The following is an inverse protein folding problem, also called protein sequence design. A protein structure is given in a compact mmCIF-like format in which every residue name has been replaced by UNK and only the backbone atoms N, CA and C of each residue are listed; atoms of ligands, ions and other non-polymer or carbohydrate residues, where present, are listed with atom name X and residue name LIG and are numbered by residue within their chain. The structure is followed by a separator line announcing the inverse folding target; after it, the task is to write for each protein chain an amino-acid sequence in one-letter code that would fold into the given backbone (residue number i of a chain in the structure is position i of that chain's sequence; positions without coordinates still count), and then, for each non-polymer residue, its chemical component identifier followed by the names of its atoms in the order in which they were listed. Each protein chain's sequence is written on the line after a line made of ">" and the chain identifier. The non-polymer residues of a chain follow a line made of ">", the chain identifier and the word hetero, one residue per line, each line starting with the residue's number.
data_IF_256755761667
#
_entry.id   IF_256755761667
#
_cell.length_a   1.000
_cell.length_b   1.000
_cell.length_c   1.000
_cell.angle_alpha   90.00
_cell.angle_beta   90.00
_cell.angle_gamma   90.00
#
_symmetry.space_group_name_H-M   'P 1'
#
loop_
_entity.id
_entity.type
_entity.pdbx_description
1 polymer ?
#
# COMPACT_ATOMS: atom_id res chain seq x y z
N UNK A 1 -22.06 -7.10 9.57
CA UNK A 1 -21.55 -8.18 10.10
C UNK A 1 -20.30 -8.38 9.76
N UNK A 2 -19.20 -8.50 10.72
CA UNK A 2 -17.66 -9.30 10.36
C UNK A 2 -17.48 -10.20 9.42
N UNK A 3 -16.47 -10.27 8.61
CA UNK A 3 -16.24 -10.81 7.70
C UNK A 3 -15.66 -11.72 7.79
N UNK A 4 -15.75 -13.22 7.80
CA UNK A 4 -14.84 -14.57 7.79
C UNK A 4 -13.14 -13.60 7.55
N UNK A 5 -12.17 -13.96 7.52
CA UNK A 5 -10.93 -14.74 6.99
C UNK A 5 -10.57 -16.00 6.42
N UNK A 6 -10.31 -16.25 5.10
CA UNK A 6 -10.13 -17.00 4.48
C UNK A 6 -8.94 -17.35 5.05
N UNK A 7 -8.90 -19.44 4.67
CA UNK A 7 -7.61 -19.87 4.82
C UNK A 7 -6.69 -19.22 3.98
N UNK A 8 -5.39 -19.08 4.40
CA UNK A 8 -4.69 -19.10 3.15
C UNK A 8 -4.78 -20.03 1.65
N UNK A 9 -4.95 -19.33 0.74
CA UNK A 9 -5.11 -20.55 -0.90
C UNK A 9 -4.50 -19.23 -1.77
N UNK A 10 -3.93 -20.03 -2.54
CA UNK A 10 -3.73 -18.75 -4.09
C UNK A 10 -4.66 -18.19 -4.55
N UNK A 11 -5.71 -18.09 -4.60
CA UNK A 11 -6.76 -17.03 -4.95
C UNK A 11 -7.38 -16.29 -4.23
N UNK A 12 -6.64 -16.79 -2.59
CA UNK A 12 -6.91 -15.48 -1.30
C UNK A 12 -5.95 -14.32 -1.36
N UNK A 13 -4.42 -15.02 -1.23
CA UNK A 13 -3.27 -14.61 -1.07
C UNK A 13 -2.80 -13.36 -2.28
N UNK A 14 -3.41 -14.42 -3.76
CA UNK A 14 -2.82 -13.53 -5.12
C UNK A 14 -4.19 -12.66 -5.17
N UNK A 15 -3.66 -10.89 -5.65
CA UNK A 15 -4.90 -10.28 -6.19
C UNK A 15 -5.17 -10.58 -7.74
N UNK A 16 -6.36 -10.17 -7.75
CA UNK A 16 -6.96 -8.81 -7.65
C UNK A 16 -8.45 -9.90 -7.02
N UNK A 17 -8.33 -11.27 -6.42
CA UNK A 17 -9.44 -11.73 -5.79
C UNK A 17 -10.74 -11.51 -6.50
N UNK A 18 -10.85 -12.31 -7.97
CA UNK A 18 -12.16 -11.58 -7.91
C UNK A 18 -13.25 -12.03 -7.88
N UNK A 19 -13.47 -13.27 -6.53
CA UNK A 19 -15.00 -13.35 -6.41
C UNK A 19 -14.95 -12.92 -5.06
N UNK A 20 -14.01 -11.90 -4.55
CA UNK A 20 -14.48 -10.81 -3.54
C UNK A 20 -15.49 -9.60 -3.44
N UNK A 21 -16.39 -9.85 -2.89
CA UNK A 21 -17.35 -8.70 -3.71
C UNK A 21 -17.39 -7.31 -2.77
N UNK A 22 -16.10 -6.53 -3.99
CA UNK A 22 -15.74 -5.05 -3.16
C UNK A 22 -16.65 -4.31 -2.96
N UNK A 23 -16.62 -3.06 -2.33
CA UNK A 23 -17.39 -2.61 -1.30
C UNK A 23 -18.82 -2.43 -1.41
N UNK A 24 -19.04 -3.99 -0.45
CA UNK A 24 -20.29 -4.37 -0.27
C UNK A 24 -20.98 -3.52 0.52
N UNK A 25 -20.66 -3.02 1.50
CA UNK A 25 -21.77 -2.39 2.33
C UNK A 25 -20.97 -0.80 2.23
N UNK A 26 -20.85 -0.07 1.02
CA UNK A 26 -20.18 1.11 0.58
C UNK A 26 -21.76 1.98 0.77
N UNK A 27 -22.50 1.78 0.17
CA UNK A 27 -23.90 2.45 1.12
C UNK A 27 -24.36 2.91 2.05
N UNK A 28 -23.93 1.84 2.83
CA UNK A 28 -24.60 2.02 4.53
C UNK A 28 -23.45 2.87 5.34
N UNK A 29 -22.39 2.21 5.19
CA UNK A 29 -21.37 3.19 5.44
C UNK A 29 -20.71 3.95 4.28
N UNK A 30 -20.88 4.98 4.30
CA UNK A 30 -20.41 6.51 3.19
C UNK A 30 -19.11 6.53 3.32
N UNK A 31 -18.09 7.00 2.61
CA UNK A 31 -16.73 7.07 2.38
C UNK A 31 -16.52 8.74 3.00
N UNK A 32 -16.01 8.78 3.78
CA UNK A 32 -15.77 10.63 4.81
C UNK A 32 -15.00 11.47 4.36
N UNK A 33 -15.31 11.87 2.55
CA UNK A 33 -14.31 12.69 2.22
C UNK A 33 -13.80 13.47 2.94
N UNK A 34 -14.60 14.40 3.52
CA UNK A 34 -14.40 15.86 4.78
C UNK A 34 -13.45 15.53 5.66
N UNK A 35 -13.24 14.32 5.76
CA UNK A 35 -12.65 13.97 7.05
C UNK A 35 -11.42 14.49 7.29
N UNK A 36 -10.93 15.39 8.51
CA UNK A 36 -9.08 15.33 8.88
C UNK A 36 -8.56 14.64 9.23
N UNK A 37 -8.88 13.61 10.09
CA UNK A 37 -8.05 12.32 10.74
C UNK A 37 -8.59 11.25 10.26
N UNK A 38 -7.68 10.28 11.29
CA UNK A 38 -7.88 8.65 11.02
C UNK A 38 -9.75 8.43 11.08
N UNK A 39 -10.13 7.66 10.03
CA UNK A 39 -11.19 7.10 9.99
C UNK A 39 -11.05 5.55 9.68
N UNK A 40 -11.69 4.73 10.55
CA UNK A 40 -11.80 3.22 9.94
C UNK A 40 -12.46 2.96 8.89
N UNK A 41 -13.29 3.46 8.34
CA UNK A 41 -14.52 3.69 7.28
C UNK A 41 -13.39 4.04 6.25
N UNK A 42 -12.92 4.85 6.02
CA UNK A 42 -12.05 5.32 4.93
C UNK A 42 -10.82 4.32 5.03
N UNK A 43 -10.56 3.58 5.74
CA UNK A 43 -9.26 2.62 5.87
C UNK A 43 -9.73 1.71 4.73
N UNK A 44 -11.21 1.09 5.17
CA UNK A 44 -12.02 0.11 4.78
C UNK A 44 -11.96 0.35 3.02
N UNK A 45 -12.53 1.10 2.87
CA UNK A 45 -12.82 1.95 1.03
C UNK A 45 -11.41 1.86 0.38
N UNK A 46 -10.11 2.95 1.31
CA UNK A 46 -8.87 2.56 0.67
C UNK A 46 -8.05 0.99 0.46
N UNK A 47 -8.66 0.37 1.44
CA UNK A 47 -8.46 -0.98 1.14
C UNK A 47 -8.59 -1.82 0.21
N UNK A 48 -9.76 -1.40 -0.31
CA UNK A 48 -10.18 -2.25 -0.98
C UNK A 48 -10.07 -1.46 -2.40
N UNK A 49 -10.12 -0.33 -2.68
CA UNK A 49 -9.67 0.76 -3.82
C UNK A 49 -8.20 -0.08 -4.19
N UNK A 50 -6.81 0.01 -3.22
CA UNK A 50 -5.53 -0.94 -3.10
C UNK A 50 -5.99 -2.18 -3.71
N UNK A 51 -6.54 -2.80 -3.39
CA UNK A 51 -6.83 -4.28 -3.72
C UNK A 51 -7.21 -4.39 -5.42
N UNK A 52 -8.30 -4.03 -5.61
CA UNK A 52 -9.02 -3.35 -6.91
C UNK A 52 -7.73 -2.78 -7.64
N UNK A 53 -7.46 -2.48 -7.22
CA UNK A 53 -6.00 -1.94 -8.29
C UNK A 53 -5.23 -2.70 -9.21
N UNK A 54 -5.40 -4.07 -8.88
CA UNK A 54 -4.62 -5.64 -9.45
C UNK A 54 -5.58 -5.86 -10.39
N UNK A 55 -6.72 -5.32 -10.54
CA UNK A 55 -7.96 -6.33 -11.35
C UNK A 55 -8.14 -4.99 -13.10
N UNK A 56 -8.15 -6.04 -13.99
CA UNK A 56 -8.29 -5.21 -15.47
C UNK A 56 -9.63 -4.36 -15.33
N UNK A 57 -9.37 -3.79 -16.07
CA UNK A 57 -10.75 -2.22 -15.94
C UNK A 57 -11.68 -3.07 -16.19
N UNK A 58 -12.07 -3.98 -17.11
CA UNK A 58 -13.48 -4.77 -17.36
C UNK A 58 -14.05 -5.17 -16.55
N UNK A 59 -13.10 -5.25 -15.07
CA UNK A 59 -13.83 -5.78 -14.08
C UNK A 59 -13.82 -4.87 -12.98
N UNK A 60 -12.71 -3.96 -13.09
CA UNK A 60 -12.57 -2.86 -11.28
C UNK A 60 -13.73 -1.98 -12.35
N UNK A 61 -14.24 -1.20 -13.18
CA UNK A 61 -15.03 0.26 -13.30
C UNK A 61 -16.26 -0.31 -12.95
N UNK A 62 -16.95 -1.40 -13.42
CA UNK A 62 -18.48 -1.78 -12.34
C UNK A 62 -18.26 -2.32 -10.68
N UNK A 63 -17.10 -2.52 -10.65
CA UNK A 63 -16.84 -2.24 -8.75
C UNK A 63 -16.87 -0.78 -8.41
N UNK A 64 -16.46 0.21 -8.88
CA UNK A 64 -16.31 1.38 -8.32
C UNK A 64 -18.06 2.39 -9.09
N UNK A 65 -17.96 1.98 -10.32
CA UNK A 65 -19.17 2.12 -10.64
C UNK A 65 -20.22 1.88 -9.44
N UNK A 66 -20.42 0.87 -8.59
CA UNK A 66 -21.96 -0.28 -8.02
C UNK A 66 -21.16 1.22 -6.63
N UNK A 67 -20.14 1.46 -6.25
CA UNK A 67 -19.57 2.16 -5.51
C UNK A 67 -19.64 3.31 -5.48
N UNK A 68 -20.38 4.10 -6.29
CA UNK A 68 -20.57 5.49 -6.83
C UNK A 68 -19.97 6.23 -7.05
N UNK A 69 -18.23 5.71 -7.89
CA UNK A 69 -17.46 6.08 -8.14
C UNK A 69 -17.41 5.86 -9.91
N UNK A 70 -16.94 7.30 -10.40
CA UNK A 70 -16.78 7.39 -11.81
C UNK A 70 -15.00 7.09 -12.26
N UNK A 71 -14.69 5.91 -13.22
CA UNK A 71 -13.38 6.22 -13.67
C UNK A 71 -13.66 6.19 -15.08
N UNK A 72 -13.25 7.29 -15.22
CA UNK A 72 -13.00 7.41 -16.82
C UNK A 72 -11.39 8.30 -17.82
N UNK A 73 -11.97 8.05 -18.95
CA UNK A 73 -10.77 7.84 -19.76
C UNK A 73 -9.53 6.95 -20.02
N UNK A 74 -9.03 6.81 -20.41
CA UNK A 74 -7.92 5.29 -20.47
C UNK A 74 -7.16 5.24 -19.16
N UNK A 75 -7.90 4.34 -18.93
CA UNK A 75 -7.95 3.48 -17.26
C UNK A 75 -7.44 2.05 -17.30
N UNK A 76 -6.82 1.73 -16.30
CA UNK A 76 -5.91 2.34 -15.98
C UNK A 76 -4.94 3.39 -16.02
N UNK A 77 -4.34 4.54 -15.74
CA UNK A 77 -3.24 4.76 -16.04
C UNK A 77 -2.18 3.96 -15.91
N UNK A 78 -1.09 3.57 -17.16
CA UNK A 78 -0.28 2.69 -17.14
C UNK A 78 0.47 3.50 -18.60
N UNK A 79 2.23 3.34 -18.19
CA UNK A 79 2.46 3.64 -19.20
C UNK A 79 3.86 2.58 -19.09
N UNK A 80 4.23 2.06 -20.26
CA UNK A 80 5.57 0.67 -19.97
C UNK A 80 4.95 -0.09 -20.13
N UNK A 81 3.50 -0.54 -19.50
CA UNK A 81 3.29 -1.84 -18.68
C UNK A 81 3.73 -2.13 -17.35
N UNK A 82 4.80 -1.44 -16.99
CA UNK A 82 5.21 -1.22 -15.28
C UNK A 82 4.71 -0.77 -13.98
N UNK A 83 4.13 0.76 -14.19
CA UNK A 83 3.59 1.07 -13.08
C UNK A 83 1.71 1.11 -13.67
N UNK A 84 1.13 1.08 -12.84
CA UNK A 84 -0.36 1.45 -12.89
C UNK A 84 -1.43 2.16 -11.80
N UNK A 85 -2.21 2.48 -12.25
CA UNK A 85 -3.10 3.30 -11.39
C UNK A 85 -4.37 3.16 -11.77
N UNK A 86 -5.44 3.65 -10.60
CA UNK A 86 -6.76 3.85 -10.96
C UNK A 86 -6.96 5.52 -10.56
N UNK A 87 -7.80 6.31 -11.10
CA UNK A 87 -8.76 7.09 -10.11
C UNK A 87 -10.29 7.64 -10.67
N UNK A 88 -10.52 6.82 -9.31
CA UNK A 88 -12.03 6.71 -9.00
C UNK A 88 -12.38 7.96 -8.48
N UNK A 89 -13.28 8.18 -9.03
CA UNK A 89 -14.04 10.10 -8.21
C UNK A 89 -15.68 10.17 -8.89
N UNK A 90 -16.19 10.73 -7.93
CA UNK A 90 -17.20 11.65 -8.26
C UNK A 90 -17.16 13.40 -7.78
N UNK A 91 -18.67 13.64 -7.21
CA UNK A 91 -18.28 15.16 -7.32
C UNK A 91 -17.26 15.65 -6.42
N UNK A 92 -17.15 15.12 -4.79
CA UNK A 92 -16.66 15.19 -3.76
C UNK A 92 -15.37 14.67 -3.09
N UNK A 93 -14.97 13.41 -3.86
CA UNK A 93 -13.87 12.88 -3.93
C UNK A 93 -12.80 12.19 -5.28
N UNK A 94 -11.76 12.25 -5.31
CA UNK A 94 -10.94 11.69 -5.77
C UNK A 94 -9.89 10.70 -5.00
N UNK A 95 -10.28 9.19 -5.23
CA UNK A 95 -9.16 8.71 -5.12
C UNK A 95 -8.33 7.77 -5.78
N UNK A 96 -7.39 8.02 -5.54
CA UNK A 96 -6.08 7.35 -6.72
C UNK A 96 -5.50 6.30 -6.09
N UNK A 97 -5.61 4.90 -6.66
CA UNK A 97 -5.40 3.65 -6.19
C UNK A 97 -4.23 3.25 -6.60
N UNK A 98 -3.12 2.64 -6.78
CA UNK A 98 -1.72 2.41 -7.20
C UNK A 98 -1.48 0.72 -6.75
N UNK A 99 -1.48 -0.04 -7.65
CA UNK A 99 -0.85 -1.27 -8.02
C UNK A 99 0.24 -1.50 -7.61
N UNK A 100 0.24 -2.72 -7.02
CA UNK A 100 1.95 -3.32 -6.43
C UNK A 100 2.20 -4.21 -7.63
N UNK A 101 3.50 -4.99 -7.48
CA UNK A 101 3.81 -5.77 -8.75
C UNK A 101 3.03 -6.76 -9.06
N UNK A 102 2.41 -7.33 -10.56
CA UNK A 102 1.79 -8.14 -11.19
C UNK A 102 2.45 -9.29 -10.38
N UNK A 103 1.55 -10.42 -10.03
CA UNK A 103 1.95 -11.68 -9.46
C UNK A 103 1.84 -12.73 -10.15
N UNK A 104 0.22 -13.01 -11.12
CA UNK A 104 -0.32 -13.63 -11.86
C UNK A 104 0.58 -13.88 -13.24
N UNK A 105 1.28 -13.08 -13.56
CA UNK A 105 2.20 -13.09 -14.79
C UNK A 105 3.04 -14.64 -14.73
N UNK A 106 3.76 -15.01 -13.11
CA UNK A 106 3.79 -15.55 -12.72
C UNK A 106 3.82 -16.87 -12.40
N UNK A 107 2.62 -17.46 -12.34
CA UNK A 107 1.94 -18.70 -11.70
C UNK A 107 2.11 -19.41 -13.06
N UNK A 108 2.44 -19.90 -13.58
CA UNK A 108 2.87 -20.95 -14.48
C UNK A 108 3.92 -21.90 -13.87
N UNK A 109 2.68 -23.06 -13.03
CA UNK A 109 3.89 -23.84 -12.37
C UNK A 109 4.25 -23.66 -11.07
N UNK A 110 3.68 -22.69 -10.14
CA UNK A 110 4.88 -22.68 -8.55
C UNK A 110 3.50 -22.63 -7.58
N UNK A 111 4.22 -22.86 -6.53
CA UNK A 111 3.57 -22.70 -5.07
C UNK A 111 3.73 -21.16 -4.86
N UNK A 112 2.68 -20.83 -3.71
CA UNK A 112 2.43 -19.33 -3.45
C UNK A 112 3.87 -18.97 -2.88
N UNK A 113 4.51 -19.58 -1.82
CA UNK A 113 5.79 -19.45 -1.67
C UNK A 113 6.68 -18.89 -2.21
N UNK A 114 6.87 -19.81 -3.51
CA UNK A 114 7.76 -19.53 -4.65
C UNK A 114 7.60 -18.61 -4.71
N UNK A 115 6.29 -18.04 -5.73
CA UNK A 115 5.71 -17.01 -6.61
C UNK A 115 6.00 -15.63 -5.38
N UNK A 116 5.52 -15.71 -4.25
CA UNK A 116 6.27 -14.72 -3.60
C UNK A 116 7.38 -14.38 -2.88
N UNK A 117 8.54 -15.74 -2.85
CA UNK A 117 9.79 -15.62 -3.06
C UNK A 117 10.65 -14.44 -3.95
N UNK A 118 9.74 -14.93 -5.52
CA UNK A 118 10.24 -14.46 -6.75
C UNK A 118 9.90 -12.92 -6.67
N UNK A 119 8.68 -12.52 -6.44
CA UNK A 119 8.44 -10.97 -6.08
C UNK A 119 8.93 -10.03 -5.32
N UNK A 120 9.30 -10.96 -4.21
CA UNK A 120 10.15 -9.95 -3.39
C UNK A 120 11.76 -10.47 -3.89
N UNK A 121 12.53 -11.10 -4.46
CA UNK A 121 13.81 -11.49 -4.95
C UNK A 121 13.76 -10.23 -6.16
N UNK A 122 13.21 -10.03 -7.34
CA UNK A 122 13.17 -9.34 -8.54
C UNK A 122 12.42 -7.60 -7.48
N UNK A 123 11.90 -7.34 -6.53
CA UNK A 123 12.17 -6.17 -5.62
C UNK A 123 12.96 -5.93 -5.22
N UNK A 124 14.13 -6.77 -4.73
CA UNK A 124 15.47 -6.73 -4.09
C UNK A 124 16.58 -6.89 -5.36
N UNK A 125 16.58 -7.79 -6.03
CA UNK A 125 17.38 -8.08 -7.22
C UNK A 125 17.34 -6.40 -7.93
N UNK A 126 16.17 -5.93 -9.12
CA UNK A 126 15.80 -4.90 -9.33
C UNK A 126 15.73 -3.52 -8.46
N UNK A 127 15.59 -3.34 -7.16
CA UNK A 127 15.83 -2.44 -6.48
C UNK A 127 16.60 -1.77 -6.52
N UNK A 128 16.19 -0.77 -7.28
CA UNK A 128 17.20 0.40 -7.18
C UNK A 128 17.38 1.30 -5.95
N UNK A 129 17.76 -0.02 -4.21
CA UNK A 129 17.57 1.00 -3.37
C UNK A 129 18.57 2.13 -3.39
N UNK A 130 18.99 2.80 -3.84
CA UNK A 130 19.56 4.04 -4.00
C UNK A 130 18.71 4.97 -3.01
N UNK A 131 19.24 5.53 -2.54
CA UNK A 131 18.40 6.99 -2.14
C UNK A 131 19.02 8.40 -3.27
N UNK A 132 18.18 8.69 -3.97
CA UNK A 132 17.75 9.88 -4.74
C UNK A 132 17.00 11.21 -3.49
N UNK A 133 17.56 12.44 -4.32
CA UNK A 133 16.85 13.37 -3.61
C UNK A 133 15.31 13.95 -4.42
N UNK A 134 14.58 13.73 -3.87
CA UNK A 134 13.28 13.70 -3.86
C UNK A 134 12.14 14.66 -4.84
N UNK A 135 13.04 16.02 -4.64
CA UNK A 135 12.60 17.11 -4.70
C UNK A 135 11.74 18.02 -3.78
N UNK A 136 11.57 17.40 -3.20
CA UNK A 136 10.38 18.20 -2.00
C UNK A 136 10.84 18.01 -0.58
N UNK A 137 12.13 17.47 -0.50
CA UNK A 137 12.52 17.36 0.89
C UNK A 137 13.31 15.58 0.89
N UNK A 138 14.55 15.73 1.71
CA UNK A 138 15.26 14.76 1.95
C UNK A 138 15.66 13.74 0.26
N UNK A 139 15.73 12.41 0.64
CA UNK A 139 16.13 11.17 -0.49
C UNK A 139 15.26 10.54 -0.31
N UNK A 140 14.66 9.28 -1.36
CA UNK A 140 14.07 8.69 -1.54
C UNK A 140 14.45 7.46 -2.15
N UNK A 141 13.56 6.27 -2.12
CA UNK A 141 13.90 5.24 -2.93
C UNK A 141 14.27 5.43 -5.15
N UNK A 142 15.32 5.13 -5.41
CA UNK A 142 14.94 5.36 -6.96
C UNK A 142 14.17 4.46 -7.97
N UNK A 143 13.90 3.23 -7.51
CA UNK A 143 12.82 2.56 -8.29
C UNK A 143 11.92 2.92 -8.19
N UNK A 144 11.40 3.74 -7.04
CA UNK A 144 10.16 3.93 -6.77
C UNK A 144 9.59 5.38 -7.40
N UNK A 145 10.86 6.72 -7.00
CA UNK A 145 10.50 7.83 -8.02
C UNK A 145 10.69 7.21 -9.38
N UNK A 146 11.33 6.64 -10.03
CA UNK A 146 11.10 6.33 -11.38
C UNK A 146 9.99 5.81 -12.46
N UNK A 147 9.65 4.80 -11.48
CA UNK A 147 8.24 4.37 -11.00
C UNK A 147 7.17 5.61 -11.68
N UNK A 148 7.46 5.87 -10.34
CA UNK A 148 6.15 7.41 -10.51
C UNK A 148 6.46 8.18 -11.30
N UNK A 149 7.73 8.63 -11.83
CA UNK A 149 7.74 9.36 -12.94
C UNK A 149 7.44 9.09 -14.55
N UNK A 150 6.97 7.93 -14.72
CA UNK A 150 6.62 6.96 -16.06
C UNK A 150 5.41 7.67 -15.66
N UNK A 151 4.04 7.80 -15.17
CA UNK A 151 2.66 7.89 -15.08
C UNK A 151 2.75 9.57 -14.60
N UNK A 152 3.72 10.53 -13.68
CA UNK A 152 3.31 11.58 -13.49
C UNK A 152 2.72 12.38 -14.05
N UNK A 153 3.33 13.26 -15.09
CA UNK A 153 2.79 14.51 -16.02
C UNK A 153 1.56 13.79 -16.34
N UNK A 154 0.97 12.64 -16.71
CA UNK A 154 -0.43 12.59 -17.05
C UNK A 154 -1.30 12.16 -16.21
N UNK A 155 -0.83 11.82 -15.08
CA UNK A 155 -1.69 11.55 -13.89
C UNK A 155 -1.79 12.93 -13.38
N UNK A 156 -0.91 13.87 -13.07
CA UNK A 156 -0.66 15.22 -12.32
C UNK A 156 -1.94 16.06 -13.26
N UNK A 157 -1.48 16.00 -14.57
CA UNK A 157 -2.49 17.09 -15.65
C UNK A 157 -4.23 16.19 -15.60
N UNK A 158 -4.52 15.64 -15.29
CA UNK A 158 -5.85 14.42 -15.23
C UNK A 158 -6.49 15.25 -13.68
N UNK A 159 -5.26 15.09 -12.42
CA UNK A 159 -5.31 15.13 -10.99
C UNK A 159 -6.44 16.93 -10.89
N UNK A 160 -5.35 17.95 -11.61
CA UNK A 160 -5.77 18.88 -12.03
C UNK A 160 -6.42 19.75 -12.74
N UNK A 161 -6.67 18.82 -13.51
CA UNK A 161 -8.36 19.08 -14.53
C UNK A 161 -9.85 18.31 -13.70
N UNK A 162 -9.42 17.50 -12.71
CA UNK A 162 -10.60 17.10 -11.37
C UNK A 162 -10.89 18.06 -10.39
N UNK A 163 -9.90 18.91 -10.21
CA UNK A 163 -9.53 19.92 -8.97
C UNK A 163 -9.89 21.07 -9.79
N UNK A 164 -9.61 21.32 -11.19
CA UNK A 164 -10.22 22.53 -11.62
C UNK A 164 -11.98 22.91 -11.70
N UNK A 165 -12.35 21.27 -12.32
CA UNK A 165 -13.93 21.34 -12.49
C UNK A 165 -14.80 21.37 -11.30
N UNK A 166 -14.28 20.82 -9.95
CA UNK A 166 -14.49 20.82 -8.68
C UNK A 166 -13.20 21.39 -7.74
N UNK A 167 -13.14 22.50 -7.33
CA UNK A 167 -12.38 23.10 -6.13
C UNK A 167 -12.58 22.31 -4.95
N UNK A 168 -13.69 22.13 -4.48
CA UNK A 168 -14.15 21.52 -3.22
C UNK A 168 -14.08 19.95 -2.81
N UNK A 169 -13.29 19.49 -4.18
CA UNK A 169 -12.73 17.86 -4.36
C UNK A 169 -11.72 17.60 -3.45
N UNK A 170 -12.07 16.63 -2.76
CA UNK A 170 -11.35 16.03 -1.53
C UNK A 170 -10.21 15.02 -2.40
N UNK A 171 -8.80 15.03 -2.46
CA UNK A 171 -7.65 14.04 -3.37
C UNK A 171 -7.48 12.80 -2.19
N UNK A 172 -7.28 11.70 -2.23
CA UNK A 172 -7.32 10.52 -1.66
C UNK A 172 -6.16 9.57 -1.95
N UNK A 173 -5.38 9.12 -1.34
CA UNK A 173 -4.08 8.81 -1.87
C UNK A 173 -4.14 7.35 -1.69
N UNK A 174 -3.75 5.75 -2.39
CA UNK A 174 -3.69 4.39 -1.71
C UNK A 174 -3.12 3.93 -2.58
N UNK A 175 -2.60 2.90 -1.84
CA UNK A 175 -1.99 1.61 -2.61
C UNK A 175 -1.61 0.19 -1.33
N UNK A 176 -1.47 -0.90 -2.26
CA UNK A 176 -0.95 -1.85 -1.79
C UNK A 176 0.50 -2.17 -2.07
N UNK A 177 1.39 -2.40 -0.95
CA UNK A 177 2.81 -3.09 -1.11
C UNK A 177 3.68 -2.07 -2.21
N UNK A 178 4.57 -2.26 -3.07
CA UNK A 178 4.90 -1.17 -4.03
C UNK A 178 3.82 -0.09 -4.29
N UNK A 179 2.72 -0.20 -4.73
CA UNK A 179 1.63 0.46 -4.67
C UNK A 179 1.52 1.81 -3.69
N UNK A 180 1.85 1.37 -2.65
CA UNK A 180 1.92 2.19 -1.55
C UNK A 180 2.99 3.06 -1.01
N UNK A 181 3.99 2.01 -1.69
CA UNK A 181 5.27 3.27 -1.75
C UNK A 181 4.64 4.52 -3.11
N UNK A 182 4.49 4.10 -4.35
CA UNK A 182 4.15 5.20 -5.80
C UNK A 182 3.37 5.65 -5.13
N UNK A 183 2.04 5.50 -4.33
CA UNK A 183 1.31 6.41 -3.59
C UNK A 183 1.77 7.31 -2.52
N UNK A 184 2.46 6.78 -1.89
CA UNK A 184 3.55 7.57 -0.80
C UNK A 184 3.71 8.93 -1.68
N UNK A 185 4.94 8.76 -2.56
CA UNK A 185 5.30 9.68 -3.43
C UNK A 185 4.48 11.01 -3.92
N UNK A 186 3.44 10.06 -4.78
CA UNK A 186 2.47 10.55 -5.19
C UNK A 186 1.75 11.87 -4.38
N UNK A 187 1.09 11.53 -2.91
CA UNK A 187 0.77 11.71 -2.42
C UNK A 187 1.22 13.48 -1.76
N UNK A 188 2.74 13.03 -1.96
CA UNK A 188 3.86 14.12 -1.37
C UNK A 188 3.87 14.72 -2.08
N UNK A 189 4.38 14.38 -3.74
CA UNK A 189 4.46 15.65 -4.61
C UNK A 189 2.86 16.07 -5.85
N UNK A 190 2.02 15.65 -4.89
CA UNK A 190 0.72 16.42 -5.42
C UNK A 190 0.39 17.67 -4.48
N UNK A 191 0.78 17.45 -2.82
CA UNK A 191 0.83 18.51 -2.10
C UNK A 191 -0.46 19.43 -1.98
N UNK A 192 -1.54 18.32 -1.77
CA UNK A 192 -3.43 18.98 -1.95
C UNK A 192 -3.82 17.75 -1.89
N UNK A 193 -3.44 16.75 -0.98
CA UNK A 193 -4.08 15.45 -0.10
C UNK A 193 -4.89 15.69 1.14
N UNK A 194 -5.77 14.91 0.87
CA UNK A 194 -7.01 15.16 2.54
C UNK A 194 -6.49 13.87 3.39
N UNK A 195 -5.88 12.86 2.63
CA UNK A 195 -5.24 11.58 3.35
C UNK A 195 -4.42 10.71 2.39
N UNK A 196 -3.49 9.81 3.31
CA UNK A 196 -2.73 8.70 2.44
C UNK A 196 -2.88 7.40 3.26
N UNK A 197 -3.54 6.97 3.12
CA UNK A 197 -3.80 5.59 3.39
C UNK A 197 -3.03 3.94 2.24
N UNK A 198 -2.10 3.64 3.50
CA UNK A 198 -0.85 2.64 2.87
C UNK A 198 -1.09 1.23 3.23
N UNK A 199 -1.21 0.30 2.66
CA UNK A 199 -0.97 -1.29 3.38
C UNK A 199 0.09 -2.33 2.81
N UNK A 200 0.92 -2.80 3.97
CA UNK A 200 2.03 -3.52 3.69
C UNK A 200 2.76 -2.70 2.95
N UNK A 201 2.89 -1.01 3.08
CA UNK A 201 4.10 -0.51 2.67
C UNK A 201 5.42 -0.56 3.17
N UNK A 202 6.54 -0.80 1.84
CA UNK A 202 8.00 -1.16 2.12
C UNK A 202 8.27 0.82 2.62
N UNK A 203 9.13 0.69 2.99
CA UNK A 203 10.22 1.97 3.53
C UNK A 203 10.46 2.83 2.04
N UNK A 204 9.95 3.84 2.09
CA UNK A 204 9.88 5.06 1.25
C UNK A 204 10.95 6.21 0.69
N UNK A 205 11.15 6.40 2.27
CA UNK A 205 12.68 7.77 1.96
C UNK A 205 13.66 7.35 3.19
N UNK A 206 14.38 8.57 3.15
CA UNK A 206 15.05 8.72 4.33
C UNK A 206 14.71 9.39 5.16
N UNK A 207 15.38 9.77 6.65
CA UNK A 207 14.86 10.32 8.15
C UNK A 207 14.46 12.05 7.53
N UNK A 208 15.29 12.28 6.60
CA UNK A 208 15.02 13.69 5.58
C UNK A 208 13.70 14.03 4.89
N UNK A 209 13.30 12.74 4.23
CA UNK A 209 11.98 12.80 3.52
C UNK A 209 11.00 12.71 4.59
N UNK A 210 11.10 12.00 5.82
CA UNK A 210 9.89 11.16 6.80
C UNK A 210 9.96 12.75 7.81
N UNK A 211 10.38 13.45 8.08
CA UNK A 211 10.82 14.84 9.09
C UNK A 211 10.20 15.88 7.86
N UNK A 212 10.40 16.04 6.36
CA UNK A 212 9.58 16.99 5.41
C UNK A 212 8.46 16.40 5.35
N UNK A 213 7.99 14.92 5.32
CA UNK A 213 6.53 14.66 4.74
C UNK A 213 5.41 15.23 5.72
N UNK A 214 4.43 16.13 5.21
CA UNK A 214 3.72 16.60 6.25
C UNK A 214 2.36 16.29 6.01
N UNK A 215 2.03 15.47 5.30
CA UNK A 215 0.22 14.62 4.76
C UNK A 215 0.23 13.86 5.77
N UNK A 216 -0.91 13.87 6.08
CA UNK A 216 -2.20 13.15 7.21
C UNK A 216 -1.76 11.72 6.56
N UNK A 217 -0.63 10.61 7.00
CA UNK A 217 -0.65 9.25 6.36
C UNK A 217 -1.18 8.32 7.76
N UNK A 218 -1.70 7.24 7.08
CA UNK A 218 -1.86 6.30 7.80
C UNK A 218 -1.67 5.04 7.04
N UNK A 219 -0.70 3.93 8.06
CA UNK A 219 0.28 3.13 7.63
C UNK A 219 -0.16 2.01 8.02
N UNK A 220 -0.85 1.11 7.55
CA UNK A 220 -0.93 0.16 8.24
C UNK A 220 -0.19 -1.32 7.86
N UNK A 221 -0.09 -2.46 8.83
CA UNK A 221 0.54 -3.21 8.87
C UNK A 221 -0.21 -4.30 9.12
N UNK A 222 -0.30 -5.20 8.64
CA UNK A 222 -0.83 -7.03 9.47
C UNK A 222 -0.16 -7.62 9.89
N UNK A 223 0.19 -8.31 10.90
CA UNK A 223 0.91 -8.97 11.90
C UNK A 223 2.30 -9.08 11.46
N UNK A 224 2.44 -9.88 10.74
CA UNK A 224 4.48 -10.61 10.46
C UNK A 224 4.30 -10.20 9.16
N UNK A 225 3.35 -9.33 8.26
CA UNK A 225 4.23 -8.43 7.52
C UNK A 225 5.55 -8.44 6.77
N UNK A 226 6.67 -8.78 6.27
CA UNK A 226 7.71 -8.30 6.13
C UNK A 226 8.36 -7.61 5.43
N UNK A 227 7.02 -7.55 3.91
CA UNK A 227 7.70 -6.31 2.99
C UNK A 227 7.47 -5.25 3.55
N UNK A 228 6.18 -4.80 4.86
CA UNK A 228 6.70 -3.94 5.56
C UNK A 228 7.75 -3.14 5.88
N UNK A 229 8.77 -3.56 5.95
CA UNK A 229 10.01 -3.74 7.33
C UNK A 229 11.42 -3.45 6.11
N UNK A 230 11.52 -3.26 4.78
CA UNK A 230 12.60 -3.07 3.86
C UNK A 230 11.92 -2.01 3.08
N UNK A 231 13.22 -1.40 2.31
CA UNK A 231 14.64 -1.64 2.51
C UNK A 231 15.02 -0.82 3.73
N UNK A 232 15.88 -1.18 4.69
CA UNK A 232 16.18 -0.77 5.76
C UNK A 232 17.36 0.65 5.66
N UNK A 233 18.11 0.50 4.50
CA UNK A 233 19.85 0.75 4.33
C UNK A 233 19.32 1.04 2.89
N UNK A 234 19.87 2.05 2.57
CA UNK A 234 20.51 2.33 0.35
C UNK A 234 21.47 3.24 0.86
N UNK A 235 22.63 3.33 -0.98
CA UNK A 235 23.48 3.99 -0.40
C UNK A 235 23.18 5.62 -0.97
N UNK A 236 23.33 6.11 -1.26
CA UNK A 236 22.97 7.81 -1.45
C UNK A 236 23.32 8.20 -2.76
N UNK A 237 22.86 8.38 -4.21
CA UNK A 237 23.41 8.82 -5.21
C UNK A 237 24.56 9.52 -5.73
N UNK A 238 24.40 10.39 -5.10
CA UNK A 238 25.54 11.93 -5.04
C UNK A 238 26.38 11.46 -4.03
N UNK A 239 26.74 10.31 -3.02
CA UNK A 239 27.75 10.27 -2.67
C UNK A 239 27.88 8.70 -2.44
N UNK A 240 28.43 7.30 -3.29
CA UNK A 240 28.10 6.08 -2.75
C UNK A 240 28.70 5.22 -1.53
N UNK A 241 29.58 6.32 -1.31
CA UNK A 241 29.85 5.74 0.51
C UNK A 241 29.04 6.50 1.64
N UNK A 242 27.90 7.53 1.41
CA UNK A 242 27.38 7.59 2.07
C UNK A 242 25.85 6.72 2.40
N UNK A 243 25.85 5.99 3.86
CA UNK A 243 24.49 5.38 3.66
C UNK A 243 23.53 5.81 4.18
N UNK A 244 21.93 5.91 3.99
CA UNK A 244 21.22 6.69 4.74
C UNK A 244 20.38 5.36 5.66
N UNK A 245 19.39 5.62 6.19
CA UNK A 245 18.98 4.83 6.88
C UNK A 245 17.61 5.16 6.19
N UNK A 246 16.36 4.17 5.95
CA UNK A 246 14.97 4.32 5.23
C UNK A 246 14.10 4.20 6.79
N UNK A 247 13.28 5.36 6.68
CA UNK A 247 12.55 5.96 7.46
C UNK A 247 11.12 6.14 7.03
N UNK A 248 10.03 5.56 7.85
CA UNK A 248 8.89 5.07 7.50
C UNK A 248 8.13 6.56 7.76
N UNK A 249 7.14 7.26 6.67
CA UNK A 249 6.08 8.06 6.86
C UNK A 249 4.45 7.73 7.60
N UNK A 250 4.23 8.58 8.24
CA UNK A 250 2.55 8.34 8.92
C UNK A 250 2.94 7.37 9.73
N UNK A 251 1.62 7.41 10.38
CA UNK A 251 1.12 6.83 11.58
C UNK A 251 0.72 5.18 11.29
N UNK A 252 1.71 4.66 12.41
CA UNK A 252 1.83 3.09 12.15
C UNK A 252 0.15 2.73 12.76
N UNK A 253 -0.53 1.49 11.81
CA UNK A 253 -1.74 1.17 12.07
C UNK A 253 -1.89 -0.30 12.25
N UNK A 254 -1.49 -0.97 13.05
CA UNK A 254 -0.64 -2.66 13.45
C UNK A 254 -1.98 -3.14 13.82
N UNK A 255 -1.94 -4.34 12.85
CA UNK A 255 -3.51 -5.70 13.16
C UNK A 255 -2.27 -6.52 13.61
N UNK A 256 -2.78 -6.92 14.86
CA UNK A 256 -2.32 -8.15 15.33
C UNK A 256 -2.70 -9.47 14.61
N UNK A 257 -1.94 -10.52 15.33
CA UNK A 257 -2.90 -11.93 14.37
C UNK A 257 -3.91 -12.71 15.06
N UNK A 258 -4.72 -12.02 15.93
CA UNK A 258 -6.31 -11.55 16.63
C UNK A 258 -7.18 -11.31 15.83
N UNK A 259 -6.56 -10.48 14.87
CA UNK A 259 -7.29 -8.90 14.04
C UNK A 259 -7.28 -7.34 14.80
N UNK A 260 -7.27 -7.53 16.43
CA UNK A 260 -7.25 -6.19 16.86
C UNK A 260 -6.15 -5.03 16.37
N UNK A 261 -6.38 -4.36 16.16
CA UNK A 261 -5.76 -3.00 15.82
C UNK A 261 -5.08 -1.92 17.04
N UNK A 262 -3.85 -1.85 16.64
CA UNK A 262 -3.56 -0.89 17.67
C UNK A 262 -2.52 0.40 17.05
N UNK A 263 -2.97 1.26 17.69
CA UNK A 263 -1.87 3.11 16.95
C UNK A 263 -0.79 3.36 17.78
N UNK A 264 0.29 2.82 16.57
CA UNK A 264 1.10 3.65 16.58
C UNK A 264 2.60 2.75 17.77
N UNK A 265 2.25 1.04 17.97
CA UNK A 265 2.96 0.43 19.13
C UNK A 265 4.42 0.62 18.96
N UNK A 266 4.97 0.42 19.98
CA UNK A 266 6.36 0.36 20.25
C UNK A 266 6.71 -1.22 19.63
N UNK A 267 7.98 -1.61 19.56
CA UNK A 267 8.64 -2.69 19.29
C UNK A 267 8.06 -3.37 20.67
N UNK A 268 8.29 -3.03 21.66
CA UNK A 268 8.01 -4.12 22.80
C UNK A 268 6.24 -4.27 22.64
N UNK A 269 5.46 -3.74 22.24
CA UNK A 269 4.10 -4.00 22.49
C UNK A 269 3.81 -4.83 21.22
N UNK A 270 4.27 -4.58 20.45
CA UNK A 270 3.95 -5.82 18.97
C UNK A 270 4.60 -6.99 19.79
N UNK A 271 5.87 -7.17 20.07
CA UNK A 271 6.19 -8.47 20.71
C UNK A 271 5.32 -8.93 21.63
N UNK A 272 4.82 -8.23 22.49
CA UNK A 272 3.57 -8.59 23.75
C UNK A 272 2.35 -9.54 23.01
N UNK A 273 2.24 -8.70 21.86
CA UNK A 273 0.55 -8.83 20.82
C UNK A 273 1.05 -9.83 20.29
N UNK A 274 1.77 -11.40 20.41
CA UNK A 274 1.72 -12.56 19.78
C UNK A 274 3.08 -11.94 18.31
N UNK A 275 3.78 -11.00 18.50
CA UNK A 275 5.03 -10.55 17.74
C UNK A 275 6.24 -10.97 18.21
N UNK A 276 6.30 -11.84 18.98
CA UNK A 276 7.40 -11.95 19.89
C UNK A 276 8.78 -12.69 18.74
N UNK A 277 8.42 -13.35 17.76
CA UNK A 277 9.17 -13.68 16.61
C UNK A 277 9.86 -12.61 16.00
N UNK A 278 9.26 -11.42 15.83
CA UNK A 278 9.48 -10.40 14.52
C UNK A 278 10.38 -9.63 14.19
N UNK A 279 11.59 -9.79 15.50
CA UNK A 279 12.82 -8.91 15.83
C UNK A 279 13.68 -9.91 15.09
N UNK A 280 13.76 -11.12 15.80
CA UNK A 280 14.94 -12.45 15.11
C UNK A 280 14.26 -12.85 13.60
N UNK A 281 13.15 -12.83 13.04
CA UNK A 281 12.68 -13.06 12.19
C UNK A 281 13.31 -11.78 10.75
N UNK A 282 12.79 -9.93 11.52
CA UNK A 282 13.51 -9.36 10.71
C UNK A 282 14.79 -9.42 10.36
N UNK A 283 15.70 -10.00 11.29
CA UNK A 283 17.12 -9.94 11.35
C UNK A 283 17.92 -11.23 10.72
N UNK A 284 16.88 -12.42 10.67
CA UNK A 284 17.58 -13.29 9.89
C UNK A 284 17.54 -12.85 8.40
N UNK A 285 15.34 -12.71 8.16
CA UNK A 285 15.56 -11.84 7.16
C UNK A 285 16.56 -10.91 6.15
N UNK A 286 16.89 -9.91 7.12
CA UNK A 286 17.50 -9.29 6.68
C UNK A 286 19.07 -9.01 6.49
N UNK A 287 19.29 -10.68 7.63
CA UNK A 287 20.86 -11.26 6.87
C UNK A 287 20.86 -12.42 5.57
N UNK A 288 19.96 -12.49 5.38
CA UNK A 288 19.94 -13.55 4.08
C UNK A 288 19.72 -13.19 3.19
N UNK A 289 18.86 -11.59 2.91
CA UNK A 289 18.61 -10.71 1.74
C UNK A 289 20.09 -10.54 1.54
N UNK A 290 20.93 -9.75 2.28
CA UNK A 290 21.81 -9.35 2.67
C UNK A 290 23.10 -10.02 1.70
N UNK A 291 23.19 -11.50 1.81
CA UNK A 291 23.55 -12.56 1.32
C UNK A 291 23.15 -13.31 0.39
N UNK A 292 21.91 -12.19 -0.43
CA UNK A 292 20.96 -12.71 -1.31
C UNK A 292 20.45 -14.10 -1.48
N UNK A 293 19.89 -14.56 -0.03
CA UNK A 293 19.28 -15.90 -0.16
C UNK A 293 17.91 -15.41 0.13
N UNK A 294 16.84 -16.26 -0.45
CA UNK A 294 15.53 -15.38 -0.07
C UNK A 294 14.39 -16.54 0.27
N UNK A 295 15.12 -18.09 0.45
CA UNK A 295 14.44 -19.11 0.75
C UNK A 295 13.45 -19.48 1.94
N UNK A 296 14.11 -19.09 2.83
CA UNK A 296 13.45 -19.53 4.55
C UNK A 296 12.78 -18.34 4.59
N UNK A 297 12.13 -17.73 4.59
CA UNK A 297 11.38 -16.51 4.77
C UNK A 297 9.53 -17.35 5.25
N UNK A 298 9.35 -17.38 6.44
CA UNK A 298 7.65 -18.06 6.82
C UNK A 298 6.55 -17.88 5.66
N UNK A 299 5.92 -18.97 4.92
CA UNK A 299 5.11 -18.45 4.52
C UNK A 299 3.77 -17.35 4.95
N UNK A 300 3.88 -17.66 6.24
CA UNK A 300 2.64 -16.58 6.91
C UNK A 300 2.63 -15.09 6.88
N UNK A 301 4.61 -15.06 6.70
CA UNK A 301 4.63 -13.52 6.51
C UNK A 301 4.14 -13.24 5.54
N UNK A 302 4.40 -14.11 4.26
CA UNK A 302 3.39 -13.39 2.74
C UNK A 302 1.92 -13.33 3.12
N UNK A 303 1.69 -14.52 3.76
CA UNK A 303 -0.06 -14.65 3.80
C UNK A 303 -0.55 -12.95 4.34
N UNK A 304 0.22 -12.63 5.34
CA UNK A 304 -0.17 -11.43 5.93
C UNK A 304 0.02 -10.20 4.93
N UNK A 305 1.04 -10.17 3.99
CA UNK A 305 0.85 -9.38 3.03
C UNK A 305 -0.23 -9.56 2.13
N UNK A 306 -1.57 -10.36 2.60
CA UNK A 306 -2.25 -10.07 1.00
C UNK A 306 -2.94 -9.24 1.59
N UNK A 307 -3.16 -8.30 -0.23
CA UNK A 307 -3.94 -6.99 0.31
C UNK A 307 -5.65 -7.26 0.43
N UNK A 308 -6.47 -8.68 0.10
CA UNK A 308 -7.89 -9.27 0.78
C UNK A 308 -7.62 -9.31 2.39
N UNK A 309 -6.56 -9.48 2.70
CA UNK A 309 -6.82 -9.75 4.23
C UNK A 309 -6.49 -8.43 4.94
N UNK A 310 -5.80 -6.99 4.21
CA UNK A 310 -6.25 -5.82 4.79
C UNK A 310 -7.35 -5.33 4.79
N UNK A 311 -8.21 -5.23 3.74
CA UNK A 311 -9.73 -4.93 3.79
C UNK A 311 -10.79 -5.59 4.03
N UNK A 312 -10.23 -7.43 4.69
CA UNK A 312 -11.36 -7.87 5.34
C UNK A 312 -11.08 -7.18 7.38
N UNK A 313 -9.88 -7.12 7.73
CA UNK A 313 -9.81 -6.87 8.84
C UNK A 313 -9.88 -5.50 9.36
N UNK A 314 -9.89 -4.73 8.27
CA UNK A 314 -10.12 -3.12 8.60
C UNK A 314 -11.14 -2.92 8.30
N UNK A 315 -12.52 -3.99 8.15
CA UNK A 315 -13.92 -4.00 8.08
C UNK A 315 -14.05 -4.78 9.40
N UNK A 316 -13.68 -5.63 9.83
CA UNK A 316 -13.45 -6.45 11.07
C UNK A 316 -13.47 -5.50 12.24
N UNK A 317 -12.14 -4.46 12.44
CA UNK A 317 -11.75 -3.67 13.38
C UNK A 317 -13.14 -2.27 12.85
N UNK A 318 -14.05 -2.24 12.02
CA UNK A 318 -14.56 -1.01 11.70
C UNK A 318 -16.05 -1.68 12.89
N UNK A 319 -16.52 -2.60 12.27
CA UNK A 319 -17.64 -3.05 12.64
C UNK A 319 -17.43 -3.30 14.25
N UNK A 320 -16.48 -3.41 14.92
CA UNK A 320 -16.11 -3.82 16.09
C UNK A 320 -16.11 -2.23 16.76
N UNK A 321 -15.80 -1.55 16.07
CA UNK A 321 -16.02 0.02 16.60
C UNK A 321 -17.31 0.40 16.78
N UNK A 322 -18.22 -0.08 15.71
CA UNK A 322 -19.46 0.52 15.71
C UNK A 322 -21.00 -0.21 16.76
N UNK A 323 -19.54 -1.38 17.17
CA UNK A 323 -20.11 -2.04 18.23
C UNK A 323 -20.11 -1.63 19.61
N UNK A 324 -19.43 -0.88 19.66
CA UNK A 324 -18.57 -0.08 20.84
C UNK A 324 -17.29 -0.94 21.55
N UNK A 325 -17.17 -2.06 21.38
CA UNK A 325 -16.01 -2.72 21.55
C UNK A 325 -14.29 -2.16 21.16
#
# INVERSE_FOLDING_TARGET
>A
MPKIIPDPSLEVVLPPNLNHVYFAEARQHPFRFQAQRFHLVNAWWLAEAALLAYAEKDFAIPQYTQAGLNVEGNQPFSVGGSTQCYVAHNHDVVIVAFRGTQVLKRVADKLPGEIWRQVIKDLWVDGKFRLVVSGQGGSVHEGFKMALDEVWESLKSYLDGLKEEEPTRTFWFTGHSLGAALATLAADRYGDSQGLYTFGSPLVGDEGFARDFQMSAYRFVNNNDVVARVPLWGPHALNLLKWGRYEHVGLLKYIDETGMLFDNPSILERVQHGAGGQVQLLRDVMNQWSNGEFEVIPLDCFNDHAPLYYALRIWNCYEQELQGL
#
